data_IF_614035856770
#
_entry.id   IF_614035856770
#
_cell.length_a   1.000
_cell.length_b   1.000
_cell.length_c   1.000
_cell.angle_alpha   90.00
_cell.angle_beta   90.00
_cell.angle_gamma   90.00
#
_symmetry.space_group_name_H-M   'P 1'
#
loop_
_entity.id
_entity.type
_entity.pdbx_description
1 polymer ?
#
# COMPACT_ATOMS: atom_id res chain seq x y z
N UNK A 1 -7.17 -6.24 20.38
CA UNK A 1 -7.77 -5.20 19.53
C UNK A 1 -6.62 -5.64 17.97
N UNK A 2 -7.27 -6.38 17.02
CA UNK A 2 -6.72 -6.49 15.99
C UNK A 2 -6.65 -5.90 14.92
N UNK A 3 -5.12 -6.02 14.33
CA UNK A 3 -4.09 -4.56 13.81
C UNK A 3 -5.21 -4.65 12.43
N UNK A 4 -5.57 -3.63 12.06
CA UNK A 4 -5.85 -3.63 10.96
C UNK A 4 -4.90 -3.35 9.80
N UNK A 5 -4.69 -4.01 9.17
CA UNK A 5 -3.59 -4.41 8.12
C UNK A 5 -3.43 -2.84 7.06
N UNK A 6 -4.58 -2.43 6.56
CA UNK A 6 -4.50 -0.77 6.45
C UNK A 6 -3.76 0.28 6.49
N UNK A 7 -3.87 0.03 8.22
CA UNK A 7 -3.31 1.61 8.39
C UNK A 7 -1.89 1.38 8.32
N UNK A 8 -0.69 0.13 8.37
CA UNK A 8 0.10 0.69 7.57
C UNK A 8 0.17 1.20 6.42
N UNK A 9 -0.86 0.57 5.52
CA UNK A 9 -0.75 1.21 3.97
C UNK A 9 -1.48 2.72 4.44
N UNK A 10 -1.90 3.35 5.16
CA UNK A 10 -2.58 4.50 5.26
C UNK A 10 -1.33 5.36 5.91
N UNK A 11 -0.78 4.85 6.72
CA UNK A 11 0.90 5.39 7.08
C UNK A 11 1.84 5.88 6.36
N UNK A 12 1.97 5.15 4.92
CA UNK A 12 2.52 5.33 3.91
C UNK A 12 2.08 6.80 2.70
N UNK A 13 0.74 6.88 2.80
CA UNK A 13 -0.10 7.90 2.59
C UNK A 13 0.06 9.38 2.87
N UNK A 14 -0.25 9.27 4.34
CA UNK A 14 -0.42 9.96 5.29
C UNK A 14 0.03 10.31 6.52
N UNK A 15 0.91 9.23 7.33
CA UNK A 15 1.75 9.52 8.05
C UNK A 15 2.03 11.04 8.51
N UNK A 16 2.68 11.20 7.37
CA UNK A 16 3.15 13.01 7.24
C UNK A 16 2.30 13.91 7.76
N UNK A 17 1.33 13.56 8.19
CA UNK A 17 -0.27 14.33 8.89
C UNK A 17 -0.33 13.86 9.94
N UNK A 18 0.27 13.01 10.40
CA UNK A 18 0.05 13.03 12.18
C UNK A 18 1.79 13.62 12.85
N UNK A 19 1.17 13.90 13.74
CA UNK A 19 1.96 14.56 14.76
C UNK A 19 3.31 13.85 14.83
N UNK A 20 4.52 13.67 15.55
CA UNK A 20 6.15 12.86 15.32
C UNK A 20 5.72 11.96 16.10
N UNK A 21 4.68 12.38 17.54
CA UNK A 21 4.27 11.17 18.53
C UNK A 21 3.16 10.12 17.93
N UNK A 22 2.34 10.74 16.99
CA UNK A 22 1.17 9.84 16.70
C UNK A 22 1.82 8.66 15.96
N UNK A 23 2.70 9.44 14.96
CA UNK A 23 3.38 8.36 13.59
C UNK A 23 4.40 7.48 14.51
N UNK A 24 4.76 7.48 15.12
CA UNK A 24 6.46 7.22 15.85
C UNK A 24 5.38 5.75 16.95
N UNK A 25 4.35 6.24 17.55
CA UNK A 25 3.11 4.89 18.10
C UNK A 25 2.38 3.96 17.60
N UNK A 26 2.11 4.59 16.21
CA UNK A 26 1.60 3.91 15.36
C UNK A 26 2.31 3.03 14.64
N UNK A 27 3.27 3.74 13.94
CA UNK A 27 4.91 2.41 13.46
C UNK A 27 5.19 2.06 14.25
N UNK A 28 5.89 1.84 15.50
CA UNK A 28 6.24 0.77 16.28
C UNK A 28 4.98 -0.33 16.61
N UNK A 29 4.01 -0.06 16.33
CA UNK A 29 2.57 -0.72 16.82
C UNK A 29 2.09 -1.28 15.66
N UNK A 30 2.25 -1.50 14.18
CA UNK A 30 1.92 -1.41 12.97
C UNK A 30 2.85 -2.35 12.40
N UNK A 31 4.18 -1.43 12.42
CA UNK A 31 5.31 -2.26 11.61
C UNK A 31 6.42 -3.03 12.33
N UNK A 32 7.09 -2.39 13.69
CA UNK A 32 7.39 -2.95 14.59
C UNK A 32 7.14 -4.33 15.87
N UNK A 33 5.72 -4.50 14.90
CA UNK A 33 4.98 -5.76 15.80
C UNK A 33 5.01 -5.41 17.83
N UNK A 34 5.49 -3.75 17.92
CA UNK A 34 5.43 -3.97 19.56
C UNK A 34 4.00 -3.83 19.98
N UNK A 35 3.84 -4.42 21.22
CA UNK A 35 2.89 -4.41 22.19
C UNK A 35 2.40 -2.91 22.64
N UNK A 36 1.33 -2.39 23.30
CA UNK A 36 0.98 -1.32 24.14
C UNK A 36 1.84 -1.16 25.34
N UNK A 37 2.60 -2.06 25.85
CA UNK A 37 3.31 -2.53 27.27
C UNK A 37 4.73 -2.17 26.66
N UNK A 38 4.71 -2.36 25.41
CA UNK A 38 6.76 -1.91 25.16
C UNK A 38 6.34 -0.45 24.66
N UNK A 39 5.58 -0.22 23.90
CA UNK A 39 5.43 1.13 23.37
C UNK A 39 5.19 2.12 24.87
N UNK A 40 4.22 1.59 25.32
CA UNK A 40 4.51 2.83 26.39
C UNK A 40 6.28 2.43 27.54
N UNK A 41 6.67 1.86 27.25
CA UNK A 41 7.82 1.66 28.02
C UNK A 41 8.95 2.87 27.08
N UNK A 42 8.80 2.58 25.87
CA UNK A 42 9.85 3.28 25.00
C UNK A 42 9.31 4.47 24.96
N UNK A 43 8.14 5.08 24.90
CA UNK A 43 7.70 6.40 25.00
C UNK A 43 6.92 7.19 25.90
N UNK A 44 7.76 6.23 27.01
CA UNK A 44 7.14 7.18 28.24
C UNK A 44 6.22 7.89 28.89
N UNK A 45 4.86 7.14 28.33
CA UNK A 45 3.49 7.68 28.20
C UNK A 45 2.94 6.30 28.90
N UNK A 46 1.75 6.04 29.97
CA UNK A 46 0.63 5.21 30.28
C UNK A 46 0.08 4.39 28.73
N UNK A 47 0.21 3.09 29.34
CA UNK A 47 -0.18 1.88 28.26
C UNK A 47 -2.08 2.48 27.83
N UNK A 48 -2.84 3.30 28.29
CA UNK A 48 -3.48 4.27 28.37
C UNK A 48 -3.38 5.14 26.92
N UNK A 49 -2.82 5.81 27.27
CA UNK A 49 -1.76 6.79 26.28
C UNK A 49 -1.94 6.78 25.01
N UNK A 50 -1.22 5.74 24.88
CA UNK A 50 -0.66 4.41 23.53
C UNK A 50 -1.82 4.02 23.12
N UNK A 51 -3.05 3.75 23.69
CA UNK A 51 -4.13 3.03 23.12
C UNK A 51 -4.62 4.24 22.56
N UNK A 52 -5.10 4.94 23.23
CA UNK A 52 -5.68 6.67 22.92
C UNK A 52 -4.78 7.75 21.55
N UNK A 53 -3.55 7.75 21.69
CA UNK A 53 -2.70 7.65 20.28
C UNK A 53 -2.67 6.97 19.00
N UNK A 54 -2.62 5.88 19.56
CA UNK A 54 -2.94 5.05 17.95
C UNK A 54 -4.32 5.22 17.46
N UNK A 55 -5.59 5.34 18.37
CA UNK A 55 -6.74 5.38 18.12
C UNK A 55 -6.91 6.73 17.29
N UNK A 56 -6.54 8.25 18.34
CA UNK A 56 -6.58 9.20 17.23
C UNK A 56 -5.67 9.41 15.81
N UNK A 57 -4.65 8.22 15.92
CA UNK A 57 -4.10 8.53 14.10
C UNK A 57 -4.32 7.96 13.73
N UNK A 58 -5.26 6.67 14.06
CA UNK A 58 -6.43 6.21 13.15
C UNK A 58 -7.51 6.31 12.44
N UNK A 59 -7.80 7.88 13.30
CA UNK A 59 -9.19 8.29 12.39
C UNK A 59 -8.62 8.94 12.05
N UNK A 60 -7.62 9.62 11.98
CA UNK A 60 -7.15 10.96 11.30
C UNK A 60 -6.39 10.13 9.63
N UNK A 61 -6.14 9.33 9.79
CA UNK A 61 -5.41 8.41 8.56
C UNK A 61 -6.42 7.91 7.68
N UNK A 62 -8.03 7.22 8.37
CA UNK A 62 -9.31 6.83 7.78
C UNK A 62 -9.83 8.08 7.38
N UNK A 63 -10.06 8.87 7.65
CA UNK A 63 -10.95 10.55 7.11
C UNK A 63 -10.01 11.12 6.17
N UNK A 64 -8.80 11.18 6.30
CA UNK A 64 -7.53 11.18 5.31
C UNK A 64 -8.13 10.45 3.91
N UNK A 65 -8.36 9.21 4.24
CA UNK A 65 -8.83 7.83 3.02
C UNK A 65 -9.59 8.43 2.56
N UNK A 66 -10.83 8.39 3.39
CA UNK A 66 -12.40 8.91 2.79
C UNK A 66 -12.53 10.36 2.43
N UNK A 67 -11.38 11.24 2.41
CA UNK A 67 -11.66 12.13 1.61
C UNK A 67 -11.20 12.82 0.20
N UNK A 68 -9.56 11.99 0.63
CA UNK A 68 -8.87 11.74 -0.63
C UNK A 68 -8.95 10.70 -1.59
N UNK A 69 -8.75 9.51 -0.60
CA UNK A 69 -9.26 7.91 -1.74
C UNK A 69 -7.53 7.72 -2.00
N UNK A 70 -6.55 8.50 -1.88
CA UNK A 70 -5.34 7.52 -2.49
C UNK A 70 -4.60 6.51 -2.46
N UNK A 71 -5.19 6.15 -1.08
CA UNK A 71 -4.41 4.45 -1.41
C UNK A 71 -5.42 3.48 -2.25
N UNK A 72 -6.59 3.61 -2.04
CA UNK A 72 -7.81 3.02 -3.09
C UNK A 72 -7.45 3.19 -4.44
N UNK A 73 -7.29 4.91 -4.72
CA UNK A 73 -6.82 4.98 -6.66
C UNK A 73 -4.95 4.54 -6.33
N UNK A 74 -4.64 4.20 -5.84
CA UNK A 74 -3.09 3.49 -6.19
C UNK A 74 -3.67 2.45 -6.33
N UNK A 75 -4.20 1.41 -5.61
CA UNK A 75 -4.64 -0.24 -5.59
C UNK A 75 -5.19 0.03 -6.86
N UNK A 76 -6.62 0.43 -6.97
CA UNK A 76 -6.89 0.74 -8.85
C UNK A 76 -5.63 0.93 -9.94
N UNK A 77 -4.90 1.54 -9.51
CA UNK A 77 -4.40 1.64 -10.26
C UNK A 77 -3.16 0.44 -10.67
N UNK A 78 -3.02 -0.21 -9.42
CA UNK A 78 -2.47 -1.57 -9.40
C UNK A 78 -2.81 -2.50 -10.37
N UNK A 79 -4.07 -2.58 -9.78
CA UNK A 79 -4.99 -3.84 -10.09
C UNK A 79 -5.49 -3.76 -12.02
N UNK A 80 -5.20 -2.33 -12.17
CA UNK A 80 -5.31 -1.68 -13.88
C UNK A 80 -3.40 -2.49 -14.59
N UNK A 81 -2.99 -2.03 -13.69
CA UNK A 81 -1.62 -2.43 -14.90
C UNK A 81 -0.97 -3.76 -14.57
N UNK A 82 -1.50 -4.65 -13.27
CA UNK A 82 -1.37 -5.96 -13.45
C UNK A 82 -2.18 -6.79 -14.68
N UNK A 83 -3.76 -6.68 -14.82
CA UNK A 83 -4.35 -6.42 -15.86
C UNK A 83 -3.66 -6.47 -17.26
N UNK A 84 -3.06 -5.26 -17.26
CA UNK A 84 -2.50 -5.21 -18.79
C UNK A 84 -1.78 -5.88 -19.11
N UNK A 85 -0.72 -5.91 -17.82
CA UNK A 85 0.63 -7.08 -17.96
C UNK A 85 -0.09 -8.90 -18.32
N UNK A 86 -1.13 -9.02 -17.96
CA UNK A 86 -1.75 -10.63 -18.07
C UNK A 86 -2.45 -10.46 -19.57
N UNK A 87 -3.28 -9.39 -19.92
CA UNK A 87 -3.60 -9.17 -21.40
C UNK A 87 -2.47 -9.24 -22.39
N UNK A 88 -1.32 -8.69 -22.06
CA UNK A 88 -0.06 -8.81 -22.76
C UNK A 88 0.30 -9.71 -22.90
N UNK A 89 0.59 -10.79 -21.79
CA UNK A 89 0.68 -12.66 -21.97
C UNK A 89 0.16 -13.14 -22.82
N UNK A 90 -1.16 -12.94 -22.68
CA UNK A 90 -2.20 -13.63 -23.05
C UNK A 90 -2.18 -13.57 -25.10
N UNK A 91 -2.14 -12.33 -25.12
CA UNK A 91 -2.10 -11.97 -26.39
C UNK A 91 -0.55 -12.21 -26.99
N UNK A 92 0.71 -12.30 -26.71
CA UNK A 92 1.80 -13.25 -26.97
C UNK A 92 1.73 -14.67 -27.14
N UNK A 93 0.92 -15.41 -25.94
CA UNK A 93 0.91 -16.88 -25.88
C UNK A 93 0.38 -17.16 -27.39
N UNK A 94 -1.00 -16.22 -27.56
CA UNK A 94 -1.93 -16.67 -28.76
C UNK A 94 -1.23 -16.73 -29.80
N UNK A 95 -0.44 -15.49 -30.25
CA UNK A 95 0.60 -15.52 -31.24
C UNK A 95 1.28 -16.27 -31.51
N UNK A 96 2.40 -16.77 -30.32
CA UNK A 96 3.43 -17.92 -30.65
C UNK A 96 2.64 -18.94 -31.27
N UNK A 97 1.14 -19.70 -30.89
CA UNK A 97 0.37 -20.31 -31.28
C UNK A 97 -0.12 -20.43 -32.44
N UNK A 98 -0.52 -19.76 -33.12
CA UNK A 98 -1.23 -19.10 -34.38
C UNK A 98 -0.83 -18.23 -35.44
N UNK A 99 0.09 -17.33 -35.67
CA UNK A 99 0.96 -16.54 -35.70
C UNK A 99 1.87 -15.86 -36.37
N UNK A 100 2.98 -15.98 -34.91
CA UNK A 100 4.15 -16.11 -34.90
C UNK A 100 4.62 -14.60 -35.53
N UNK A 101 4.09 -13.56 -35.33
CA UNK A 101 4.21 -12.08 -35.73
C UNK A 101 5.21 -11.69 -34.71
N UNK A 102 6.68 -11.29 -35.45
CA UNK A 102 7.18 -10.61 -34.31
C UNK A 102 7.20 -9.28 -33.88
N UNK A 103 6.25 -8.29 -34.59
CA UNK A 103 6.00 -7.07 -34.14
C UNK A 103 5.02 -7.28 -33.14
N UNK A 104 4.18 -8.55 -32.94
CA UNK A 104 3.20 -8.28 -31.70
C UNK A 104 4.03 -9.11 -30.78
N UNK A 105 4.81 -10.08 -30.91
CA UNK A 105 5.79 -10.14 -30.07
C UNK A 105 6.78 -9.00 -29.06
N UNK A 106 7.09 -7.87 -30.13
CA UNK A 106 8.12 -7.26 -29.37
C UNK A 106 7.16 -5.94 -28.48
N UNK A 107 5.96 -5.79 -29.05
CA UNK A 107 5.14 -4.63 -28.80
C UNK A 107 4.27 -5.33 -27.55
N UNK A 108 4.17 -6.69 -27.20
CA UNK A 108 3.32 -7.57 -26.26
C UNK A 108 4.70 -7.23 -24.65
N UNK A 109 5.98 -7.55 -25.76
CA UNK A 109 7.23 -7.08 -24.59
C UNK A 109 7.45 -6.17 -24.04
N UNK A 110 7.14 -4.32 -25.15
CA UNK A 110 7.38 -3.34 -24.58
C UNK A 110 6.46 -3.08 -23.55
N UNK A 111 4.80 -3.40 -23.56
CA UNK A 111 3.40 -3.61 -22.69
C UNK A 111 4.37 -3.59 -21.31
N UNK A 112 4.97 -4.82 -21.16
CA UNK A 112 4.91 -5.70 -19.81
C UNK A 112 5.79 -4.68 -19.17
N UNK A 113 6.98 -3.97 -19.95
CA UNK A 113 8.02 -3.67 -19.32
C UNK A 113 7.80 -2.01 -18.77
N UNK A 114 7.06 -1.63 -19.13
CA UNK A 114 6.32 -0.31 -19.32
C UNK A 114 5.55 -0.61 -18.26
N UNK A 115 4.24 -1.46 -18.11
CA UNK A 115 3.23 -1.42 -17.28
C UNK A 115 3.98 -2.09 -15.41
N UNK A 116 5.36 -2.81 -15.60
CA UNK A 116 6.21 -2.99 -14.93
C UNK A 116 7.21 -1.65 -14.36
N UNK A 117 7.17 -0.87 -14.90
CA UNK A 117 8.12 0.30 -14.52
C UNK A 117 7.41 1.16 -14.25
N UNK A 118 6.09 1.32 -14.17
CA UNK A 118 5.25 2.27 -13.18
C UNK A 118 4.66 1.75 -11.90
N UNK A 119 5.02 0.19 -11.61
CA UNK A 119 5.10 -0.92 -10.78
C UNK A 119 5.66 -0.48 -9.22
N UNK A 120 6.99 -0.16 -9.57
CA UNK A 120 8.18 -0.17 -9.32
C UNK A 120 8.09 1.44 -8.74
#
# INVERSE_FOLDING_TARGET
MAKNLEISLLLDFYGDMLTEKQRNVVELYYNEDLSLSEIAAHSRITRQGVRDSIKRAEGILLDLEDRLGLAKKFRTIQDGLDRIVQNAQEIRAYNSRFGTSKEITDKCGEIIEIAGSINE
#
